data_IF_614285278218
#
_entry.id   IF_614285278218
#
_cell.length_a   1.000
_cell.length_b   1.000
_cell.length_c   1.000
_cell.angle_alpha   90.00
_cell.angle_beta   90.00
_cell.angle_gamma   90.00
#
_symmetry.space_group_name_H-M   'P 1'
#
loop_
_entity.id
_entity.type
_entity.pdbx_description
1 polymer ?
#
# COMPACT_ATOMS: atom_id res chain seq x y z
N UNK A 1 -61.21 -12.83 31.96
CA UNK A 1 -62.11 -12.13 31.50
C UNK A 1 -61.92 -11.00 30.55
N UNK A 2 -61.79 -11.05 29.24
CA UNK A 2 -61.79 -10.21 28.33
C UNK A 2 -60.37 -10.16 27.94
N UNK A 3 -60.02 -10.60 26.28
CA UNK A 3 -60.72 -10.01 25.06
C UNK A 3 -59.93 -9.02 24.72
N UNK A 4 -58.82 -8.79 24.45
CA UNK A 4 -58.25 -8.67 22.52
C UNK A 4 -58.55 -7.08 21.83
N UNK A 5 -57.28 -6.93 21.16
CA UNK A 5 -57.36 -6.01 20.05
C UNK A 5 -55.79 -6.04 19.30
N UNK A 6 -55.26 -7.14 18.35
CA UNK A 6 -54.11 -6.94 17.89
C UNK A 6 -54.68 -6.01 16.43
N UNK A 7 -53.81 -5.09 16.45
CA UNK A 7 -54.05 -4.53 14.92
C UNK A 7 -52.92 -5.05 14.04
N UNK A 8 -53.48 -5.82 13.09
CA UNK A 8 -52.45 -5.46 11.52
C UNK A 8 -52.16 -4.73 10.89
N UNK A 9 -51.22 -4.45 10.22
CA UNK A 9 -51.06 -3.62 9.32
C UNK A 9 -50.65 -4.13 7.83
N UNK A 10 -51.61 -4.31 6.99
CA UNK A 10 -51.32 -4.75 5.52
C UNK A 10 -50.54 -4.07 4.79
N UNK A 11 -49.36 -4.80 4.11
CA UNK A 11 -48.68 -4.10 2.79
C UNK A 11 -49.85 -3.57 1.85
N UNK A 12 -48.87 -2.79 1.42
CA UNK A 12 -49.39 -2.50 -0.46
C UNK A 12 -48.39 -1.63 -1.20
N UNK A 13 -48.14 -2.63 -2.01
CA UNK A 13 -47.66 -2.82 -3.10
C UNK A 13 -48.60 -1.94 -4.65
N UNK A 14 -47.78 -1.04 -4.93
CA UNK A 14 -48.91 -0.62 -6.40
C UNK A 14 -47.58 -0.67 -7.79
N UNK A 15 -47.77 -1.61 -8.59
CA UNK A 15 -47.73 -2.09 -9.60
C UNK A 15 -48.08 -1.11 -10.51
N UNK A 16 -48.06 -0.59 -11.69
CA UNK A 16 -48.96 0.29 -12.72
C UNK A 16 -48.06 0.10 -13.93
N UNK A 17 -48.58 -0.23 -15.09
CA UNK A 17 -48.41 -0.57 -16.44
C UNK A 17 -48.89 0.44 -16.82
N UNK A 18 -47.73 0.82 -18.46
CA UNK A 18 -48.14 1.21 -19.91
C UNK A 18 -49.23 2.01 -20.59
N UNK A 19 -49.43 2.87 -21.50
CA UNK A 19 -50.16 3.63 -22.06
C UNK A 19 -49.24 3.56 -22.98
N UNK A 20 -49.61 3.06 -24.62
CA UNK A 20 -48.96 3.33 -25.98
C UNK A 20 -50.14 4.35 -26.02
N UNK A 21 -49.98 5.76 -27.81
CA UNK A 21 -49.78 5.31 -28.83
C UNK A 21 -49.45 6.46 -29.71
N UNK A 22 -48.90 6.67 -30.99
CA UNK A 22 -48.96 7.01 -32.24
C UNK A 22 -49.02 8.51 -32.59
N UNK A 23 -48.45 9.23 -33.11
CA UNK A 23 -48.92 10.32 -34.11
C UNK A 23 -47.81 11.36 -34.83
N UNK A 24 -46.76 11.04 -36.00
CA UNK A 24 -46.72 11.33 -37.12
C UNK A 24 -45.94 12.98 -37.09
N UNK A 25 -45.24 13.07 -37.96
CA UNK A 25 -44.71 13.55 -38.53
C UNK A 25 -44.65 15.43 -38.85
N UNK A 26 -43.43 15.75 -39.51
CA UNK A 26 -43.04 16.97 -39.91
C UNK A 26 -41.63 18.21 -39.73
N UNK A 27 -41.08 18.14 -40.75
CA UNK A 27 -39.41 18.22 -40.63
C UNK A 27 -39.54 19.69 -40.89
N UNK A 28 -37.60 19.91 -40.59
CA UNK A 28 -37.33 21.46 -40.69
C UNK A 28 -36.02 21.51 -41.01
N UNK A 29 -35.38 21.84 -42.22
CA UNK A 29 -33.93 22.26 -42.33
C UNK A 29 -34.20 23.29 -42.93
N UNK A 30 -33.53 24.57 -42.85
CA UNK A 30 -32.31 24.88 -43.28
C UNK A 30 -31.52 25.67 -41.83
N UNK A 31 -30.37 25.65 -42.22
CA UNK A 31 -29.16 26.97 -42.15
C UNK A 31 -27.96 26.23 -42.14
N UNK A 32 -26.64 25.90 -42.93
CA UNK A 32 -25.68 27.54 -43.48
C UNK A 32 -24.94 27.71 -42.28
N UNK A 33 -23.70 27.87 -42.20
CA UNK A 33 -22.41 27.33 -43.46
C UNK A 33 -21.02 27.95 -42.23
N UNK A 34 -19.87 27.66 -42.93
CA UNK A 34 -19.14 27.18 -44.03
C UNK A 34 -18.13 26.63 -44.23
N UNK A 35 -18.16 26.42 -45.16
CA UNK A 35 -16.63 25.57 -46.06
C UNK A 35 -15.52 26.82 -46.30
N UNK A 36 -14.30 26.01 -45.98
CA UNK A 36 -12.81 26.43 -46.21
C UNK A 36 -11.73 25.07 -46.22
N UNK A 37 -11.62 24.24 -47.10
CA UNK A 37 -10.64 24.32 -47.79
C UNK A 37 -9.07 24.73 -47.68
N UNK A 38 -8.24 23.38 -46.90
CA UNK A 38 -8.38 22.33 -48.03
C UNK A 38 -6.36 22.32 -48.67
N UNK A 39 -5.69 22.07 -48.14
CA UNK A 39 -4.47 21.13 -49.36
C UNK A 39 -3.47 20.16 -47.80
N UNK A 40 -3.78 18.77 -48.24
CA UNK A 40 -2.85 17.83 -48.86
C UNK A 40 -1.91 17.41 -48.45
N UNK A 41 -1.56 15.93 -48.05
CA UNK A 41 -0.83 14.56 -48.49
C UNK A 41 1.00 14.95 -47.71
N UNK A 42 0.67 13.80 -46.37
CA UNK A 42 1.96 13.22 -46.73
C UNK A 42 1.77 11.48 -46.47
N UNK A 43 2.06 10.70 -47.15
CA UNK A 43 1.75 9.63 -47.27
C UNK A 43 2.26 8.50 -45.88
N UNK A 44 2.02 7.38 -46.04
CA UNK A 44 2.25 5.86 -45.05
C UNK A 44 3.11 5.02 -46.57
N UNK A 45 4.59 5.00 -45.96
CA UNK A 45 4.89 3.75 -46.65
C UNK A 45 5.69 2.72 -45.86
N UNK A 46 5.89 1.64 -45.59
CA UNK A 46 7.21 0.77 -45.49
C UNK A 46 7.52 0.60 -46.17
N UNK A 47 9.06 -0.37 -45.66
CA UNK A 47 9.82 -1.22 -46.11
C UNK A 47 11.17 -0.70 -46.55
N UNK A 48 12.17 -0.86 -46.38
CA UNK A 48 12.93 -2.45 -46.00
C UNK A 48 14.17 -2.34 -46.30
N UNK A 49 15.47 -2.77 -45.70
CA UNK A 49 16.40 -3.66 -45.79
C UNK A 49 18.32 -3.16 -45.92
N UNK A 50 18.56 -3.25 -45.36
CA UNK A 50 20.50 -3.62 -45.35
C UNK A 50 21.43 -3.15 -45.98
N UNK A 51 22.90 -3.20 -45.63
CA UNK A 51 24.22 -3.23 -45.85
C UNK A 51 25.00 -2.78 -44.78
N UNK A 52 26.27 -3.21 -44.13
CA UNK A 52 26.74 -4.93 -44.92
C UNK A 52 27.45 -4.99 -43.71
N UNK A 53 28.28 -6.28 -43.17
CA UNK A 53 28.98 -7.29 -44.20
C UNK A 53 30.28 -7.02 -44.13
N UNK A 54 31.11 -7.93 -43.59
CA UNK A 54 32.12 -8.80 -43.73
C UNK A 54 32.24 -9.64 -42.24
N UNK A 55 32.93 -11.05 -42.90
CA UNK A 55 33.06 -12.12 -42.03
C UNK A 55 34.78 -12.84 -42.03
N UNK A 56 35.14 -13.81 -40.74
CA UNK A 56 35.86 -14.63 -41.18
C UNK A 56 36.65 -15.58 -39.98
N UNK A 57 35.87 -16.49 -40.02
CA UNK A 57 36.64 -18.09 -39.62
C UNK A 57 37.31 -18.19 -38.84
N UNK A 58 37.80 -18.43 -37.27
CA UNK A 58 38.65 -19.78 -37.23
C UNK A 58 39.99 -19.72 -37.21
N UNK A 59 40.40 -20.38 -35.69
CA UNK A 59 41.41 -21.87 -35.47
C UNK A 59 41.87 -21.81 -34.13
N UNK A 60 41.36 -22.64 -33.55
CA UNK A 60 42.12 -23.68 -32.36
C UNK A 60 43.93 -23.92 -32.11
N UNK A 61 44.56 -23.94 -31.41
CA UNK A 61 44.94 -25.21 -30.79
C UNK A 61 45.21 -25.19 -29.20
N UNK A 62 44.63 -26.17 -28.47
CA UNK A 62 44.75 -27.77 -27.84
C UNK A 62 46.48 -27.32 -26.68
N UNK A 63 45.78 -27.18 -25.72
CA UNK A 63 46.23 -28.21 -24.81
C UNK A 63 47.91 -28.58 -23.94
N UNK A 64 47.86 -28.35 -22.57
CA UNK A 64 48.91 -29.30 -21.72
C UNK A 64 50.03 -28.25 -21.22
N UNK A 65 51.02 -28.89 -19.83
CA UNK A 65 50.16 -29.24 -18.76
C UNK A 65 51.45 -28.42 -17.42
N UNK A 66 51.14 -28.81 -16.29
CA UNK A 66 50.32 -30.07 -15.57
C UNK A 66 50.76 -29.79 -13.86
N UNK A 67 50.27 -30.19 -13.27
CA UNK A 67 50.20 -31.25 -11.80
C UNK A 67 51.82 -31.07 -11.02
N UNK A 68 51.74 -31.18 -9.89
CA UNK A 68 50.83 -31.64 -8.63
C UNK A 68 52.02 -30.99 -7.20
N UNK A 69 50.87 -31.68 -6.41
CA UNK A 69 51.14 -31.46 -4.39
C UNK A 69 52.37 -32.52 -3.97
N UNK A 70 52.33 -32.58 -3.11
CA UNK A 70 52.27 -32.63 -1.46
C UNK A 70 53.77 -32.82 -0.76
N UNK A 71 53.72 -32.53 0.89
CA UNK A 71 53.66 -33.16 2.13
C UNK A 71 55.33 -33.64 2.48
N UNK A 72 55.39 -32.91 3.57
CA UNK A 72 56.18 -33.94 5.09
C UNK A 72 57.50 -33.70 5.25
N UNK A 73 57.70 -33.27 6.36
CA UNK A 73 59.12 -33.51 7.37
C UNK A 73 59.21 -34.55 7.66
N UNK A 74 60.63 -35.04 8.06
CA UNK A 74 61.12 -33.78 9.68
C UNK A 74 62.37 -33.77 9.81
N UNK A 75 62.90 -33.15 10.40
CA UNK A 75 63.79 -33.60 11.71
C UNK A 75 64.52 -32.57 12.28
N UNK A 76 64.82 -33.07 13.98
CA UNK A 76 65.64 -32.28 15.17
C UNK A 76 66.62 -31.73 14.91
N UNK A 77 66.74 -30.69 16.15
CA UNK A 77 67.70 -30.77 17.42
C UNK A 77 68.08 -29.79 17.80
N UNK A 78 67.96 -29.13 19.26
CA UNK A 78 68.62 -28.86 20.01
C UNK A 78 69.35 -27.22 20.20
N UNK A 79 68.93 -26.97 21.54
CA UNK A 79 68.97 -25.98 22.37
C UNK A 79 70.00 -24.77 22.38
N UNK A 80 69.13 -23.32 23.23
CA UNK A 80 69.71 -23.16 24.32
C UNK A 80 69.46 -21.33 24.28
N UNK A 81 68.73 -20.52 25.37
CA UNK A 81 68.85 -19.06 26.48
C UNK A 81 69.03 -18.13 25.46
N UNK A 82 68.14 -17.24 26.02
CA UNK A 82 68.00 -16.00 25.60
C UNK A 82 66.47 -15.55 26.41
N UNK A 83 66.16 -14.51 27.42
CA UNK A 83 64.95 -14.00 27.31
C UNK A 83 63.98 -13.07 26.09
N UNK A 84 64.03 -13.58 24.85
CA UNK A 84 62.73 -12.12 24.67
C UNK A 84 61.84 -11.08 24.86
N UNK A 85 61.96 -9.99 25.13
CA UNK A 85 60.74 -8.87 25.44
C UNK A 85 59.51 -9.31 25.84
N UNK A 86 59.21 -9.26 26.82
CA UNK A 86 58.00 -9.52 26.98
C UNK A 86 56.92 -7.96 26.28
N UNK A 87 56.33 -8.33 25.09
CA UNK A 87 55.48 -7.13 24.70
C UNK A 87 54.32 -7.62 25.47
N UNK A 88 54.04 -6.91 26.75
CA UNK A 88 52.70 -6.99 27.29
C UNK A 88 51.73 -6.00 26.44
N UNK A 89 51.44 -6.41 25.29
CA UNK A 89 50.26 -6.21 24.76
C UNK A 89 48.95 -6.45 26.01
N UNK A 90 48.57 -5.30 26.36
CA UNK A 90 47.71 -5.14 27.42
C UNK A 90 46.13 -5.49 26.52
N UNK A 91 45.17 -6.37 27.01
CA UNK A 91 44.07 -6.35 26.24
C UNK A 91 43.36 -5.29 26.84
N UNK A 92 43.36 -4.14 25.33
CA UNK A 92 42.49 -3.64 25.44
C UNK A 92 40.89 -3.83 25.71
N UNK A 93 40.97 -3.81 26.66
CA UNK A 93 39.15 -4.13 26.74
C UNK A 93 38.64 -3.51 25.59
N UNK A 94 37.84 -4.55 24.80
CA UNK A 94 36.66 -4.09 23.72
C UNK A 94 36.02 -2.76 24.10
N UNK A 95 36.75 -2.00 23.51
CA UNK A 95 36.15 -0.39 23.50
C UNK A 95 35.62 -0.04 22.82
N UNK A 96 34.29 -0.97 22.22
CA UNK A 96 33.27 -0.83 21.57
C UNK A 96 32.33 0.50 22.59
N UNK A 97 32.19 1.35 22.11
CA UNK A 97 31.25 2.18 22.76
C UNK A 97 29.99 1.15 22.44
N UNK A 98 29.24 1.24 23.56
CA UNK A 98 27.61 0.45 23.09
C UNK A 98 27.11 1.32 21.63
N UNK A 99 27.24 0.93 20.82
CA UNK A 99 26.64 1.13 19.87
C UNK A 99 25.22 1.67 19.98
N UNK A 100 24.96 3.40 19.90
CA UNK A 100 23.83 3.30 20.61
C UNK A 100 22.73 2.81 20.12
N UNK A 101 21.55 2.46 20.87
CA UNK A 101 20.37 1.70 20.47
C UNK A 101 19.73 1.99 19.16
N UNK A 102 20.80 2.00 17.77
CA UNK A 102 20.22 1.85 16.74
C UNK A 102 19.29 1.44 16.57
N UNK A 103 17.72 1.66 16.33
CA UNK A 103 16.53 0.97 15.90
C UNK A 103 15.82 1.78 16.59
N UNK A 104 14.49 1.83 15.56
CA UNK A 104 13.12 2.28 16.04
C UNK A 104 12.45 1.60 17.06
N UNK A 105 11.84 2.56 18.62
CA UNK A 105 11.53 2.12 19.31
C UNK A 105 9.87 1.82 19.64
N UNK A 106 9.62 2.97 18.17
CA UNK A 106 7.82 2.42 18.14
C UNK A 106 7.79 2.94 16.56
N UNK A 107 6.61 2.20 16.61
CA UNK A 107 6.40 2.15 15.27
C UNK A 107 4.71 2.46 14.86
N UNK A 108 4.10 3.09 13.52
CA UNK A 108 3.27 3.55 13.50
C UNK A 108 2.67 2.61 11.95
N UNK A 109 1.95 2.19 12.17
CA UNK A 109 1.19 1.42 10.88
C UNK A 109 -0.08 1.65 10.29
N UNK A 110 0.14 2.46 9.24
CA UNK A 110 -0.99 2.80 8.80
C UNK A 110 -1.80 1.80 7.31
N UNK A 111 -2.63 1.81 8.04
CA UNK A 111 -3.73 0.54 6.60
C UNK A 111 -4.58 1.91 5.99
N UNK A 112 -4.25 2.04 4.71
CA UNK A 112 -5.41 2.99 4.02
C UNK A 112 -5.79 1.87 2.88
N UNK A 113 -7.34 1.61 2.92
CA UNK A 113 -7.94 0.22 2.50
C UNK A 113 -8.93 1.02 1.32
N UNK A 114 -8.63 0.40 0.07
CA UNK A 114 -9.69 0.93 -0.87
C UNK A 114 -11.57 0.47 -0.71
N UNK A 115 -12.53 1.19 -0.45
CA UNK A 115 -13.86 0.91 -0.26
C UNK A 115 -14.78 0.94 -1.31
N UNK A 116 -14.36 0.42 -2.11
CA UNK A 116 -15.18 0.57 -3.46
C UNK A 116 -15.20 -0.83 -3.43
N UNK A 117 -16.59 -1.25 -4.85
CA UNK A 117 -17.20 -2.15 -4.69
C UNK A 117 -16.69 -3.34 -4.90
N UNK A 118 -15.47 -3.45 -5.69
CA UNK A 118 -14.97 -4.95 -5.97
C UNK A 118 -13.77 -5.56 -5.13
N UNK A 119 -13.49 -4.92 -3.90
CA UNK A 119 -12.54 -4.72 -2.46
C UNK A 119 -12.84 -5.63 -1.67
N UNK A 120 -14.34 -6.66 -1.84
CA UNK A 120 -14.69 -7.66 -1.29
C UNK A 120 -13.92 -8.33 -0.60
N UNK A 121 -13.30 -9.35 -1.67
CA UNK A 121 -12.22 -10.18 -1.50
C UNK A 121 -10.93 -10.19 -1.05
N UNK A 122 -10.76 -8.76 -1.47
CA UNK A 122 -9.42 -8.41 -0.64
C UNK A 122 -9.07 -7.81 0.30
N UNK A 123 -10.77 -7.59 1.00
CA UNK A 123 -10.21 -6.96 2.36
C UNK A 123 -10.61 -8.45 3.28
N UNK A 124 -11.46 -8.93 2.47
CA UNK A 124 -10.99 -10.98 3.68
C UNK A 124 -9.54 -11.11 3.26
N UNK A 125 -9.08 -11.57 2.45
CA UNK A 125 -7.74 -11.77 2.08
C UNK A 125 -6.46 -11.16 3.08
N UNK A 126 -7.21 -9.54 3.30
CA UNK A 126 -5.79 -8.69 4.32
C UNK A 126 -6.80 -9.00 6.32
N UNK A 127 -7.76 -8.76 6.25
CA UNK A 127 -8.09 -9.58 7.39
C UNK A 127 -7.65 -10.98 8.13
N UNK A 128 -7.63 -11.95 6.98
CA UNK A 128 -6.84 -13.15 7.37
C UNK A 128 -5.49 -13.31 7.29
N UNK A 129 -5.02 -12.34 6.61
CA UNK A 129 -3.45 -12.41 6.65
C UNK A 129 -3.00 -11.75 7.77
N UNK A 130 -3.65 -10.78 8.84
CA UNK A 130 -2.80 -9.62 8.74
C UNK A 130 -2.75 -10.69 10.83
N UNK A 131 -3.39 -11.17 11.41
CA UNK A 131 -2.64 -12.29 12.45
C UNK A 131 -1.45 -12.86 12.37
N UNK A 132 -1.48 -13.22 10.94
CA UNK A 132 0.45 -13.82 11.19
C UNK A 132 1.43 -12.72 10.65
N UNK A 133 0.98 -11.80 10.09
CA UNK A 133 2.25 -10.66 9.64
C UNK A 133 1.93 -10.14 11.49
N UNK A 134 1.30 -9.50 12.10
CA UNK A 134 1.54 -8.95 13.21
C UNK A 134 2.25 -9.44 14.07
N UNK A 135 1.85 -11.39 14.49
CA UNK A 135 2.43 -12.15 14.90
C UNK A 135 4.14 -12.06 14.65
N UNK A 136 4.07 -12.35 13.20
CA UNK A 136 5.78 -12.17 12.64
C UNK A 136 6.36 -10.63 13.22
N UNK A 137 5.84 -9.96 12.78
CA UNK A 137 6.38 -8.52 12.74
C UNK A 137 6.36 -8.16 14.48
N UNK A 138 5.95 -8.67 15.33
CA UNK A 138 5.86 -8.53 16.94
C UNK A 138 7.33 -8.64 17.42
N UNK A 139 7.39 -10.60 16.52
CA UNK A 139 9.01 -11.05 16.90
C UNK A 139 10.32 -10.87 16.33
N UNK A 140 10.51 -10.43 15.12
CA UNK A 140 11.50 -9.72 14.40
C UNK A 140 11.82 -8.33 15.04
N UNK A 141 10.56 -7.47 15.79
CA UNK A 141 10.84 -6.31 15.89
C UNK A 141 10.91 -6.23 17.58
N UNK A 142 11.42 -7.29 18.27
CA UNK A 142 10.93 -7.55 19.70
C UNK A 142 11.96 -6.27 20.21
N UNK A 143 12.77 -5.22 20.12
CA UNK A 143 13.45 -4.06 20.53
C UNK A 143 12.43 -3.29 20.39
N UNK A 144 11.50 -2.92 19.86
CA UNK A 144 10.17 -1.99 19.67
C UNK A 144 9.31 -1.64 21.00
N UNK A 145 9.23 -0.87 21.64
CA UNK A 145 8.45 -1.08 22.78
C UNK A 145 7.03 -0.43 22.76
N UNK A 146 6.05 -0.06 21.58
CA UNK A 146 5.11 0.41 21.23
C UNK A 146 4.80 0.38 19.62
N UNK A 147 3.72 0.07 19.37
CA UNK A 147 2.76 0.33 18.35
C UNK A 147 1.60 0.85 17.57
N UNK A 148 1.28 1.88 17.15
CA UNK A 148 0.01 2.59 16.88
C UNK A 148 -0.18 1.55 15.74
N UNK A 149 -1.65 1.39 15.30
CA UNK A 149 -2.11 0.59 14.02
C UNK A 149 -3.38 0.89 14.05
N UNK A 150 -3.22 2.02 12.94
CA UNK A 150 -4.54 2.57 12.39
C UNK A 150 -5.05 1.99 10.60
N UNK A 151 -6.10 2.01 10.93
CA UNK A 151 -7.42 1.85 9.20
C UNK A 151 -7.86 3.38 8.91
N UNK A 152 -7.64 3.50 8.18
CA UNK A 152 -8.66 4.46 7.30
C UNK A 152 -9.19 3.62 5.57
N UNK A 153 -10.54 4.72 5.15
CA UNK A 153 -11.03 4.31 4.30
C UNK A 153 -10.07 4.75 3.07
N UNK A 154 -9.98 4.55 1.82
CA UNK A 154 -10.04 5.54 0.40
C UNK A 154 -11.30 6.72 0.71
N UNK A 155 -12.22 6.57 1.48
CA UNK A 155 -13.25 8.00 1.40
C UNK A 155 -13.43 8.50 2.81
N UNK A 156 -13.74 9.54 3.52
CA UNK A 156 -14.49 10.02 4.44
C UNK A 156 -15.51 8.95 5.06
N UNK A 157 -15.54 7.81 5.22
CA UNK A 157 -15.67 6.94 6.15
C UNK A 157 -16.84 7.25 7.12
N UNK A 158 -17.88 7.06 7.03
CA UNK A 158 -19.50 7.97 6.79
C UNK A 158 -19.92 7.16 7.88
N UNK A 159 -19.47 6.04 8.39
CA UNK A 159 -19.77 4.71 9.50
C UNK A 159 -19.14 5.64 11.06
N UNK A 160 -17.87 6.45 11.03
CA UNK A 160 -17.55 7.07 12.00
C UNK A 160 -18.48 7.71 12.63
N UNK A 161 -18.00 7.27 14.34
CA UNK A 161 -18.22 8.52 15.36
C UNK A 161 -18.03 9.98 14.87
N UNK A 162 -19.09 10.52 15.03
CA UNK A 162 -19.37 12.26 14.73
C UNK A 162 -17.67 12.61 15.19
N UNK A 163 -17.26 13.30 14.46
CA UNK A 163 -15.76 14.68 14.25
C UNK A 163 -15.00 13.40 14.01
N UNK A 164 -15.38 12.03 12.96
CA UNK A 164 -14.40 11.63 12.42
C UNK A 164 -14.70 11.07 11.19
N UNK A 165 -16.04 11.83 10.40
CA UNK A 165 -16.71 11.33 9.19
C UNK A 165 -15.66 12.09 8.29
N UNK A 166 -14.43 11.85 7.65
CA UNK A 166 -13.54 13.02 7.07
C UNK A 166 -12.68 12.09 6.04
N UNK A 167 -12.00 12.75 4.86
CA UNK A 167 -10.68 11.57 4.74
C UNK A 167 -9.77 11.73 5.54
N UNK A 168 -9.16 10.45 6.12
CA UNK A 168 -7.68 10.03 6.81
C UNK A 168 -8.37 9.96 8.01
N UNK A 169 -9.95 9.66 8.42
CA UNK A 169 -10.24 9.87 9.68
C UNK A 169 -10.15 8.17 10.83
N UNK A 170 -9.32 7.88 11.21
CA UNK A 170 -9.04 6.63 11.22
C UNK A 170 -10.67 5.93 11.74
N UNK A 171 -10.64 4.52 11.23
CA UNK A 171 -11.99 3.87 11.78
C UNK A 171 -12.10 3.79 13.33
N UNK A 172 -13.23 3.85 13.59
CA UNK A 172 -13.98 3.44 15.01
C UNK A 172 -15.53 2.49 14.84
N UNK A 173 -15.58 2.75 13.25
CA UNK A 173 -16.97 1.93 13.14
C UNK A 173 -17.30 2.02 11.56
N UNK A 174 -17.65 0.26 11.67
CA UNK A 174 -17.77 0.09 10.22
C UNK A 174 -19.58 0.15 9.63
N UNK A 175 -19.46 0.11 8.31
CA UNK A 175 -20.55 -0.44 7.92
C UNK A 175 -20.86 -0.22 6.83
N UNK A 176 -22.26 -0.32 5.89
CA UNK A 176 -22.33 -1.18 5.05
C UNK A 176 -22.13 -2.20 4.08
N UNK A 177 -21.78 -2.88 2.88
CA UNK A 177 -21.53 -4.04 2.61
C UNK A 177 -20.44 -4.57 2.47
N UNK A 178 -20.79 -5.74 2.90
CA UNK A 178 -18.89 -6.52 3.12
C UNK A 178 -18.36 -5.75 3.96
N UNK A 179 -18.70 -4.95 5.08
CA UNK A 179 -18.21 -4.64 5.99
C UNK A 179 -18.21 -5.74 7.53
N UNK A 180 -17.33 -5.08 8.39
CA UNK A 180 -18.05 -6.01 9.28
C UNK A 180 -19.03 -5.22 10.27
N UNK A 181 -19.84 -4.50 9.99
CA UNK A 181 -20.79 -3.86 10.39
C UNK A 181 -20.69 -3.40 11.69
N UNK A 182 -19.84 -3.08 12.41
CA UNK A 182 -19.52 -2.81 13.76
C UNK A 182 -18.65 -1.94 14.52
N UNK A 183 -18.73 -1.64 15.83
CA UNK A 183 -18.48 -0.64 16.83
C UNK A 183 -16.98 -1.03 17.16
N UNK A 184 -15.58 -0.45 16.30
CA UNK A 184 -14.55 -1.32 16.18
C UNK A 184 -13.64 -1.08 17.77
N UNK A 185 -14.33 0.49 18.46
CA UNK A 185 -14.20 1.06 19.95
C UNK A 185 -14.76 0.08 20.99
N UNK A 186 -14.18 0.36 21.96
CA UNK A 186 -13.24 1.10 22.38
C UNK A 186 -11.91 0.19 21.90
N UNK A 187 -10.79 0.68 21.54
CA UNK A 187 -9.32 0.46 21.62
C UNK A 187 -8.98 0.73 22.93
N UNK A 188 -7.35 0.08 23.14
CA UNK A 188 -6.81 -0.16 24.63
C UNK A 188 -6.85 1.29 25.12
N UNK A 189 -6.13 2.47 24.24
CA UNK A 189 -5.46 3.22 24.38
C UNK A 189 -6.66 4.47 24.72
N UNK A 190 -7.70 4.11 24.59
CA UNK A 190 -8.82 5.23 24.16
C UNK A 190 -8.88 6.17 23.21
N UNK A 191 -8.61 5.87 22.65
CA UNK A 191 -8.14 6.75 20.89
C UNK A 191 -8.63 5.65 20.07
N UNK A 192 -8.60 6.77 18.28
CA UNK A 192 -9.32 5.67 17.22
C UNK A 192 -8.35 4.48 16.53
N UNK A 193 -7.34 4.27 17.21
CA UNK A 193 -6.13 3.30 16.78
C UNK A 193 -5.97 2.54 17.69
N UNK A 194 -5.02 1.37 17.65
CA UNK A 194 -4.68 0.18 18.22
C UNK A 194 -3.60 0.09 18.35
N UNK A 195 -3.47 0.21 19.87
CA UNK A 195 -2.39 -0.45 20.34
C UNK A 195 -1.46 -1.72 20.76
N UNK A 196 0.24 -2.03 21.46
CA UNK A 196 0.22 -3.02 21.78
C UNK A 196 -0.26 -3.84 23.34
N UNK A 197 -2.02 -2.80 23.52
CA UNK A 197 -2.38 -3.65 24.97
C UNK A 197 -3.80 -3.91 23.83
N UNK A 198 -3.91 -4.15 22.86
CA UNK A 198 -5.22 -4.94 22.15
C UNK A 198 -4.78 -5.50 21.66
N UNK A 199 -5.76 -6.75 21.40
CA UNK A 199 -5.53 -7.75 20.79
C UNK A 199 -5.98 -7.56 19.14
N UNK A 200 -4.44 -7.12 18.70
CA UNK A 200 -4.19 -6.71 17.39
C UNK A 200 -5.25 -7.39 16.02
N UNK A 201 -5.38 -8.71 16.04
CA UNK A 201 -5.95 -9.51 15.20
C UNK A 201 -7.67 -9.45 15.30
N UNK A 202 -7.94 -9.34 16.69
CA UNK A 202 -9.32 -9.08 16.31
C UNK A 202 -9.94 -8.02 16.09
N UNK A 203 -8.87 -6.71 16.77
CA UNK A 203 -9.68 -5.26 16.34
C UNK A 203 -9.34 -4.85 15.14
N UNK A 204 -8.42 -5.59 14.30
CA UNK A 204 -8.00 -5.24 13.18
C UNK A 204 -9.05 -6.10 12.23
N UNK A 205 -9.73 -7.38 12.16
CA UNK A 205 -10.63 -7.55 12.01
C UNK A 205 -11.85 -6.99 11.64
N UNK A 206 -11.54 -6.43 12.45
CA UNK A 206 -13.39 -5.12 12.80
C UNK A 206 -12.85 -4.25 12.52
N UNK A 207 -11.83 -3.20 12.46
CA UNK A 207 -11.30 -2.36 11.73
C UNK A 207 -11.06 -1.97 10.11
N UNK A 208 -10.53 -3.46 9.69
CA UNK A 208 -10.00 -3.84 7.98
C UNK A 208 -11.26 -4.05 7.41
N UNK A 209 -12.31 -4.02 7.79
CA UNK A 209 -13.14 -4.34 7.13
C UNK A 209 -13.88 -3.45 6.72
N UNK A 210 -14.01 -2.36 6.19
CA UNK A 210 -14.40 -1.07 5.90
C UNK A 210 -15.83 -1.18 4.87
N UNK A 211 -15.62 -2.12 4.36
CA UNK A 211 -17.03 -2.18 3.46
C UNK A 211 -16.73 -1.57 2.06
N UNK A 212 -17.75 -2.27 1.03
CA UNK A 212 -17.54 -1.92 -0.15
C UNK A 212 -18.53 -0.96 -0.77
N UNK A 213 -18.68 0.04 0.01
CA UNK A 213 -19.92 1.38 -0.13
C UNK A 213 -19.30 2.92 -0.53
N UNK A 214 -18.39 2.78 -1.10
CA UNK A 214 -17.32 3.82 -1.37
C UNK A 214 -17.72 4.39 -2.45
N UNK A 215 -17.41 5.55 -2.56
CA UNK A 215 -17.01 6.84 -3.91
C UNK A 215 -16.80 5.97 -4.83
N UNK A 216 -16.72 5.48 -5.85
CA UNK A 216 -16.15 5.21 -7.28
C UNK A 216 -14.91 6.48 -7.75
N UNK A 217 -14.95 7.58 -7.15
CA UNK A 217 -13.44 8.35 -7.05
C UNK A 217 -12.85 8.08 -6.44
N UNK A 218 -12.14 7.28 -6.20
CA UNK A 218 -11.52 6.72 -4.99
C UNK A 218 -9.76 7.93 -4.96
N UNK A 219 -9.97 8.06 -3.57
CA UNK A 219 -9.31 9.28 -3.40
C UNK A 219 -7.67 8.73 -1.92
N UNK A 220 -7.38 7.52 -2.42
CA UNK A 220 -6.45 6.92 -1.17
C UNK A 220 -5.53 7.72 -0.63
N UNK A 221 -4.90 8.25 -1.40
CA UNK A 221 -3.33 9.07 -1.55
C UNK A 221 -4.16 10.72 -0.51
N UNK A 222 -5.48 11.17 -0.77
CA UNK A 222 -5.35 12.11 -0.06
C UNK A 222 -5.59 11.68 1.40
N UNK A 223 -6.50 10.41 1.30
CA UNK A 223 -7.13 10.11 2.34
C UNK A 223 -5.98 9.96 3.63
N UNK A 224 -4.83 9.41 2.80
CA UNK A 224 -3.24 8.70 3.45
C UNK A 224 -2.03 10.20 3.89
N UNK A 225 -2.76 11.46 3.11
CA UNK A 225 -2.33 12.93 3.52
C UNK A 225 -3.12 13.30 4.59
N UNK A 226 -4.18 12.99 4.62
CA UNK A 226 -5.00 13.93 5.68
C UNK A 226 -5.05 13.28 6.68
N UNK A 227 -4.66 11.59 6.85
CA UNK A 227 -4.39 10.79 7.84
C UNK A 227 -2.84 11.23 8.79
N UNK A 228 -1.56 11.75 8.23
CA UNK A 228 -0.66 12.38 8.73
C UNK A 228 -0.79 13.29 9.09
N UNK A 229 -1.61 14.48 8.78
CA UNK A 229 -1.89 15.94 8.40
C UNK A 229 -1.79 16.30 10.69
N UNK A 230 -0.63 17.30 10.88
CA UNK A 230 -0.43 18.11 12.44
C UNK A 230 -2.36 18.02 12.90
N UNK A 231 -3.04 18.69 12.28
CA UNK A 231 -4.45 18.84 12.36
C UNK A 231 -5.18 17.95 12.90
N UNK A 232 -5.14 16.54 12.06
CA UNK A 232 -6.00 15.54 12.63
C UNK A 232 -5.71 14.66 13.49
N UNK A 233 -4.04 15.04 13.87
CA UNK A 233 -3.44 14.68 15.02
C UNK A 233 -3.39 14.87 16.61
N UNK A 234 -3.87 16.30 16.47
CA UNK A 234 -3.62 17.06 17.45
C UNK A 234 -4.75 16.04 18.48
N UNK A 235 -4.02 16.86 19.77
CA UNK A 235 -5.08 16.72 21.01
C UNK A 235 -6.85 16.94 20.71
N UNK A 236 -7.50 15.80 21.17
CA UNK A 236 -8.56 15.74 20.60
C UNK A 236 -9.65 15.71 19.19
N UNK A 237 -9.00 16.00 18.30
CA UNK A 237 -8.92 15.14 16.65
C UNK A 237 -9.24 13.84 16.74
N UNK A 238 -9.46 13.78 15.65
CA UNK A 238 -10.21 12.10 14.68
C UNK A 238 -8.86 11.21 15.12
N UNK A 239 -7.85 11.69 14.66
CA UNK A 239 -6.34 10.85 14.72
C UNK A 239 -5.39 11.31 15.65
N UNK A 240 -6.15 11.86 16.87
CA UNK A 240 -5.31 12.05 18.30
C UNK A 240 -4.31 11.07 18.93
N UNK A 241 -3.07 11.74 18.40
CA UNK A 241 -1.40 10.91 18.72
C UNK A 241 -0.78 9.92 17.85
N UNK A 242 -1.76 9.50 16.92
CA UNK A 242 -1.70 8.27 16.06
C UNK A 242 0.17 8.42 15.49
N UNK A 243 -0.10 9.53 15.13
CA UNK A 243 1.43 9.91 14.19
C UNK A 243 2.32 10.41 15.14
N UNK A 244 3.20 9.24 15.53
CA UNK A 244 4.82 10.34 16.77
C UNK A 244 5.65 11.06 15.70
N UNK A 245 6.46 11.42 16.04
CA UNK A 245 8.03 12.08 15.31
C UNK A 245 8.84 11.11 15.55
N UNK A 246 9.32 10.36 16.81
CA UNK A 246 10.00 9.29 17.52
C UNK A 246 9.77 7.76 16.58
N UNK A 247 8.71 7.59 15.95
CA UNK A 247 8.41 6.05 15.31
C UNK A 247 8.68 5.95 13.89
N UNK A 248 8.91 4.83 13.45
CA UNK A 248 8.81 4.32 12.15
C UNK A 248 7.66 4.62 11.39
N UNK A 249 6.91 5.10 10.39
CA UNK A 249 5.79 5.40 9.91
C UNK A 249 6.03 3.79 8.39
N UNK A 250 4.84 2.82 8.72
CA UNK A 250 4.63 2.42 7.75
C UNK A 250 3.38 2.03 7.26
N UNK A 251 3.29 2.78 5.86
CA UNK A 251 1.90 2.85 5.16
C UNK A 251 1.93 1.37 4.32
N UNK A 252 0.37 0.96 4.56
CA UNK A 252 0.19 -0.07 3.74
C UNK A 252 -1.19 0.25 2.95
N UNK A 253 -1.15 0.63 1.66
CA UNK A 253 -2.05 0.88 0.36
C UNK A 253 -2.37 -0.62 -0.22
N UNK A 254 -3.95 -0.42 0.16
CA UNK A 254 -4.28 -1.52 -0.93
C UNK A 254 -5.89 -1.12 -1.35
N UNK A 255 -5.27 -1.21 -2.61
CA UNK A 255 -6.67 -1.02 -3.54
C UNK A 255 -5.99 -1.40 -4.89
N UNK A 256 -7.31 -2.10 -5.92
CA UNK A 256 -7.67 -2.43 -6.93
C UNK A 256 -7.79 -1.86 -8.33
N UNK A 257 -8.20 -0.40 -8.02
CA UNK A 257 -8.13 0.37 -8.94
C UNK A 257 -6.63 1.24 -8.99
N UNK A 258 -7.05 2.20 -10.12
CA UNK A 258 -5.49 2.95 -9.75
C UNK A 258 -6.04 4.45 -9.34
N UNK A 259 -5.10 5.12 -8.43
CA UNK A 259 -5.35 6.40 -7.96
C UNK A 259 -5.34 7.24 -9.12
N UNK A 260 -6.47 7.47 -10.22
CA UNK A 260 -6.06 8.47 -11.26
C UNK A 260 -7.56 9.29 -11.55
N UNK A 261 -6.95 10.09 -13.11
CA UNK A 261 -7.46 11.14 -13.61
C UNK A 261 -8.56 9.94 -14.82
N UNK A 262 -9.46 9.36 -14.58
CA UNK A 262 -10.54 8.79 -15.40
C UNK A 262 -11.34 9.54 -16.12
N UNK A 263 -10.88 9.62 -17.40
CA UNK A 263 -10.94 10.83 -18.10
C UNK A 263 -11.92 10.33 -19.36
N UNK A 264 -11.83 8.70 -19.20
CA UNK A 264 -11.74 8.27 -20.24
C UNK A 264 -12.88 6.82 -20.02
N UNK A 265 -12.84 6.10 -18.90
CA UNK A 265 -13.05 4.75 -18.46
C UNK A 265 -14.42 4.32 -18.65
N UNK A 266 -15.42 4.90 -18.36
CA UNK A 266 -17.01 4.20 -17.99
C UNK A 266 -17.64 5.36 -18.68
N UNK A 267 -17.60 6.29 -19.53
CA UNK A 267 -18.62 7.18 -20.30
C UNK A 267 -19.29 8.13 -18.93
N UNK A 268 -18.56 7.81 -17.80
CA UNK A 268 -18.81 8.70 -16.46
C UNK A 268 -17.78 9.90 -16.70
N UNK A 269 -18.93 10.77 -15.48
CA UNK A 269 -18.40 11.89 -15.62
C UNK A 269 -16.75 11.85 -15.22
N UNK A 270 -16.03 12.62 -15.45
CA UNK A 270 -14.08 12.39 -15.02
C UNK A 270 -14.06 12.49 -13.33
N UNK A 271 -13.50 11.08 -13.67
CA UNK A 271 -13.38 10.68 -12.00
C UNK A 271 -11.75 11.45 -11.73
N UNK A 272 -11.33 11.80 -11.19
CA UNK A 272 -10.25 13.14 -11.02
C UNK A 272 -9.27 12.35 -9.75
N UNK A 273 -9.57 11.65 -8.90
CA UNK A 273 -8.89 10.80 -8.00
C UNK A 273 -8.17 11.93 -6.82
N UNK A 274 -7.28 11.56 -6.42
CA UNK A 274 -6.64 11.92 -5.28
C UNK A 274 -5.63 13.56 -5.84
N UNK A 275 -5.80 14.40 -5.73
CA UNK A 275 -5.10 15.40 -5.67
C UNK A 275 -3.83 15.35 -6.02
N UNK A 276 -3.20 16.05 -6.74
CA UNK A 276 -1.87 16.22 -7.19
C UNK A 276 -1.28 15.22 -7.78
N UNK A 277 0.07 15.07 -7.61
CA UNK A 277 1.03 14.12 -8.62
C UNK A 277 1.39 13.18 -7.21
N UNK A 278 2.16 12.00 -7.39
CA UNK A 278 3.11 10.80 -6.85
C UNK A 278 3.88 11.72 -6.02
N UNK A 279 4.70 12.78 -6.46
CA UNK A 279 5.82 13.44 -6.31
C UNK A 279 5.31 14.72 -5.08
N UNK A 280 4.00 15.09 -4.96
CA UNK A 280 3.02 15.35 -4.32
C UNK A 280 3.07 14.76 -2.68
N UNK A 281 2.97 13.54 -3.10
CA UNK A 281 2.35 12.72 -1.92
C UNK A 281 3.25 12.38 -1.17
N UNK A 282 4.61 11.83 -1.78
CA UNK A 282 5.56 11.41 -1.43
C UNK A 282 5.73 12.57 -0.30
N UNK A 283 6.19 13.85 -1.14
CA UNK A 283 6.85 15.20 -0.25
C UNK A 283 5.62 15.03 1.22
N UNK A 284 4.17 15.29 1.09
CA UNK A 284 3.59 15.07 1.55
C UNK A 284 4.11 14.21 3.08
N UNK A 285 4.24 13.13 2.70
CA UNK A 285 4.39 11.99 3.85
C UNK A 285 6.16 12.03 4.65
N UNK A 286 7.01 12.44 3.67
CA UNK A 286 8.68 13.11 4.05
C UNK A 286 8.36 14.05 4.94
N UNK A 287 7.23 15.39 4.40
CA UNK A 287 6.86 15.94 5.45
C UNK A 287 6.42 15.98 7.00
N UNK A 288 5.62 14.89 6.73
CA UNK A 288 5.30 14.52 8.44
C UNK A 288 6.21 13.55 9.28
N UNK A 289 7.55 13.16 8.35
CA UNK A 289 8.17 12.47 9.32
C UNK A 289 9.89 13.41 9.40
N UNK A 290 9.62 14.40 9.08
CA UNK A 290 10.12 15.85 9.19
C UNK A 290 11.54 15.87 8.61
N UNK A 291 10.72 15.68 7.27
CA UNK A 291 11.94 15.62 6.08
C UNK A 291 12.99 14.39 6.07
N UNK A 292 12.69 13.25 6.72
CA UNK A 292 13.53 11.85 7.02
C UNK A 292 12.72 11.27 5.75
N UNK A 293 12.57 10.45 4.81
CA UNK A 293 11.87 9.66 3.84
C UNK A 293 13.07 8.18 4.38
N UNK A 294 14.09 8.23 4.74
CA UNK A 294 14.50 6.81 5.46
C UNK A 294 13.67 6.21 6.64
N UNK A 295 12.62 7.37 7.42
CA UNK A 295 11.96 6.80 8.42
C UNK A 295 10.73 6.24 8.10
N UNK A 296 9.92 6.59 6.75
CA UNK A 296 9.09 5.86 6.52
C UNK A 296 9.50 4.54 5.48
N UNK A 297 8.15 3.41 5.39
CA UNK A 297 8.32 2.29 4.49
C UNK A 297 7.20 1.92 4.20
N UNK A 298 6.84 1.89 2.51
CA UNK A 298 5.48 1.99 1.90
C UNK A 298 5.33 1.09 1.61
N UNK A 299 4.40 0.54 1.32
CA UNK A 299 3.51 -1.31 1.40
C UNK A 299 2.89 -1.06 0.11
N UNK A 300 2.64 -1.21 -0.55
CA UNK A 300 1.36 -1.48 -1.63
C UNK A 300 1.13 -2.66 -2.70
N UNK A 301 -0.38 -2.90 -1.72
CA UNK A 301 -0.71 -3.77 -2.60
C UNK A 301 -1.64 -3.58 -3.78
N UNK A 302 -1.15 -3.29 -5.03
CA UNK A 302 -1.93 -2.71 -6.08
C UNK A 302 -2.15 -4.01 -7.43
N UNK A 303 -2.57 -3.69 -8.31
CA UNK A 303 -2.32 -4.08 -9.71
C UNK A 303 -1.03 -3.46 -10.21
N UNK A 304 -0.09 -4.19 -10.35
CA UNK A 304 1.44 -4.20 -10.85
C UNK A 304 1.19 -4.93 -12.28
N UNK A 305 2.37 -3.77 -12.95
CA UNK A 305 2.13 -4.22 -14.62
C UNK A 305 2.71 -5.93 -14.76
N UNK A 306 3.42 -5.94 -13.71
CA UNK A 306 4.15 -7.79 -14.25
C UNK A 306 4.46 -8.57 -12.11
N UNK A 307 4.05 -9.30 -12.22
CA UNK A 307 2.74 -9.86 -13.12
C UNK A 307 1.56 -9.36 -13.18
N UNK A 308 0.74 -8.92 -14.09
CA UNK A 308 -0.35 -8.11 -15.04
C UNK A 308 -1.40 -8.66 -13.96
N UNK A 309 -2.53 -8.46 -12.74
CA UNK A 309 -3.90 -8.75 -12.54
C UNK A 309 -4.94 -8.96 -13.61
N UNK A 310 -6.06 -10.21 -13.79
CA UNK A 310 -6.71 -9.87 -14.35
C UNK A 310 -7.61 -8.85 -14.68
N UNK A 311 -7.84 -8.23 -15.58
CA UNK A 311 -8.49 -6.43 -15.76
C UNK A 311 -9.54 -6.81 -15.12
N UNK A 312 -9.96 -5.81 -13.77
CA UNK A 312 -11.14 -4.80 -14.09
C UNK A 312 -11.78 -4.77 -14.68
N UNK A 313 -12.85 -5.27 -14.89
CA UNK A 313 -14.00 -4.13 -15.82
C UNK A 313 -14.99 -3.64 -14.93
N UNK A 314 -14.97 -2.92 -14.45
CA UNK A 314 -15.29 -1.32 -13.59
C UNK A 314 -16.84 -0.87 -14.50
N UNK A 315 -16.73 -0.62 -15.51
CA UNK A 315 -17.61 0.06 -16.61
C UNK A 315 -18.54 -0.91 -16.43
N UNK A 316 -18.48 -2.35 -16.76
CA UNK A 316 -20.02 -3.11 -16.80
C UNK A 316 -20.37 -3.62 -15.49
N UNK A 317 -20.01 -3.12 -14.61
CA UNK A 317 -20.01 -3.33 -13.55
C UNK A 317 -19.29 -5.14 -13.08
N UNK A 318 -18.08 -5.26 -13.40
CA UNK A 318 -16.86 -6.08 -12.86
C UNK A 318 -16.31 -5.80 -11.44
N UNK A 319 -16.32 -7.60 -11.16
CA UNK A 319 -16.10 -6.94 -9.21
C UNK A 319 -14.69 -7.87 -9.01
N UNK A 320 -13.99 -8.28 -10.06
CA UNK A 320 -12.98 -9.14 -10.27
C UNK A 320 -11.43 -8.75 -10.95
N UNK A 321 -10.39 -8.58 -10.57
CA UNK A 321 -9.18 -8.23 -11.13
C UNK A 321 -8.84 -7.02 -10.73
N UNK A 322 -7.89 -6.52 -11.07
CA UNK A 322 -7.09 -5.05 -10.65
C UNK A 322 -7.35 -4.29 -11.88
N UNK A 323 -7.40 -2.40 -12.12
CA UNK A 323 -6.24 -2.19 -12.72
C UNK A 323 -5.09 -1.94 -12.50
N UNK A 324 -4.10 -1.22 -13.60
CA UNK A 324 -3.33 -0.87 -13.68
C UNK A 324 -2.80 0.13 -12.68
N UNK A 325 -1.68 0.36 -11.60
CA UNK A 325 -1.69 1.53 -10.92
C UNK A 325 -0.54 2.57 -11.26
N UNK A 326 0.11 2.67 -12.31
CA UNK A 326 0.85 3.35 -12.73
C UNK A 326 1.60 4.78 -11.79
N UNK A 327 0.99 5.11 -11.08
CA UNK A 327 0.99 6.41 -10.21
C UNK A 327 1.21 6.37 -8.79
N UNK A 328 0.38 5.18 -8.18
CA UNK A 328 0.47 4.72 -7.04
C UNK A 328 2.27 3.54 -7.11
N UNK A 329 2.43 2.90 -8.29
CA UNK A 329 3.85 2.32 -8.34
C UNK A 329 4.99 3.49 -8.53
N UNK A 330 4.64 4.39 -8.71
CA UNK A 330 5.69 5.68 -8.96
C UNK A 330 6.06 5.84 -7.98
N UNK A 331 4.73 6.48 -7.02
CA UNK A 331 4.68 6.89 -5.54
C UNK A 331 5.54 5.79 -4.54
N UNK A 332 5.71 4.28 -4.82
CA UNK A 332 5.78 3.32 -4.05
C UNK A 332 7.09 3.55 -4.19
N UNK A 333 8.24 3.21 -5.22
CA UNK A 333 9.03 3.21 -5.99
C UNK A 333 10.03 4.59 -5.41
N UNK A 334 9.42 5.72 -5.65
CA UNK A 334 10.40 6.84 -4.96
C UNK A 334 10.89 6.52 -3.29
N UNK A 335 10.23 5.70 -2.62
CA UNK A 335 10.70 5.40 -1.32
C UNK A 335 11.88 4.49 -1.23
N UNK A 336 12.81 4.54 -0.67
CA UNK A 336 14.08 3.52 0.00
C UNK A 336 13.48 2.48 0.45
N UNK A 337 12.62 2.53 0.84
CA UNK A 337 11.95 1.49 1.93
C UNK A 337 10.31 1.03 1.22
N UNK A 338 10.42 1.46 -0.06
CA UNK A 338 9.36 0.92 -1.02
C UNK A 338 9.06 -0.56 -0.97
N UNK A 339 7.98 -1.37 -1.37
CA UNK A 339 7.72 -2.57 -1.77
C UNK A 339 6.22 -2.84 -2.25
N UNK A 340 6.40 -3.31 -3.49
CA UNK A 340 5.23 -3.21 -4.49
C UNK A 340 4.29 -4.93 -4.12
N UNK A 341 3.33 -5.12 -3.91
CA UNK A 341 2.39 -6.69 -4.28
C UNK A 341 1.64 -6.50 -4.56
N UNK A 342 0.86 -8.12 -5.39
CA UNK A 342 0.16 -7.86 -6.43
C UNK A 342 -1.36 -8.05 -5.41
N UNK A 343 -2.53 -7.21 -5.50
CA UNK A 343 -3.58 -7.73 -4.77
C UNK A 343 -4.34 -8.63 -5.31
N UNK A 344 -4.33 -9.22 -6.30
CA UNK A 344 -5.00 -10.29 -6.55
C UNK A 344 -4.29 -11.88 -6.16
N UNK A 345 -3.48 -11.68 -5.14
CA UNK A 345 -3.43 -12.60 -5.27
C UNK A 345 -4.00 -13.51 -3.95
N UNK A 346 -3.84 -14.85 -3.65
CA UNK A 346 -5.12 -15.24 -3.02
C UNK A 346 -4.95 -15.40 -1.44
N UNK A 347 -3.46 -14.85 -1.35
CA UNK A 347 -3.41 -14.00 0.03
C UNK A 347 -2.02 -13.77 -0.37
N UNK A 348 -2.00 -12.64 1.38
CA UNK A 348 -1.22 -11.53 1.41
C UNK A 348 -0.15 -11.63 2.45
N UNK A 349 0.06 -13.23 2.92
CA UNK A 349 0.50 -13.69 4.14
C UNK A 349 2.63 -13.31 3.52
N UNK A 350 2.36 -14.02 2.38
CA UNK A 350 3.85 -14.00 1.57
C UNK A 350 4.14 -12.68 1.63
N UNK A 351 3.08 -11.80 0.68
CA UNK A 351 3.67 -10.58 1.06
C UNK A 351 3.88 -9.54 1.91
N UNK A 352 3.05 -9.56 3.01
CA UNK A 352 3.31 -9.48 4.39
C UNK A 352 4.97 -10.05 5.05
N UNK A 353 5.18 -11.48 4.57
CA UNK A 353 6.47 -12.22 5.15
C UNK A 353 7.19 -11.32 4.90
N UNK A 354 7.36 -11.15 3.36
CA UNK A 354 8.51 -10.43 2.66
C UNK A 354 8.80 -9.13 3.15
N UNK A 355 7.59 -8.35 3.41
CA UNK A 355 8.13 -7.10 3.64
C UNK A 355 8.58 -6.63 4.64
N UNK A 356 8.37 -7.71 5.99
CA UNK A 356 8.82 -7.41 7.78
C UNK A 356 10.66 -7.27 7.12
N UNK A 357 10.96 -8.09 6.32
CA UNK A 357 12.37 -7.64 6.15
C UNK A 357 13.15 -6.18 6.11
N UNK A 358 12.04 -5.76 5.08
CA UNK A 358 11.95 -4.35 5.00
C UNK A 358 11.56 -3.22 5.88
N UNK A 359 10.72 -3.83 6.56
CA UNK A 359 10.45 -2.76 8.07
C UNK A 359 11.53 -2.95 8.69
N UNK A 360 12.20 -4.11 9.18
CA UNK A 360 13.25 -4.27 10.19
C UNK A 360 14.53 -3.82 9.28
N UNK A 361 15.04 -3.64 8.82
CA UNK A 361 16.17 -2.88 7.85
C UNK A 361 16.08 -1.69 8.27
N UNK A 362 14.71 -1.07 7.61
CA UNK A 362 14.12 0.41 8.14
C UNK A 362 14.22 0.32 9.50
N UNK A 363 13.69 -0.09 10.84
CA UNK A 363 14.19 0.20 11.84
C UNK A 363 15.54 0.66 11.97
N UNK A 364 16.44 -0.55 11.82
CA UNK A 364 17.62 -0.57 12.13
C UNK A 364 18.68 0.38 11.50
N UNK A 365 17.77 1.59 10.61
CA UNK A 365 18.33 2.39 9.84
C UNK A 365 17.85 3.88 10.66
N UNK A 366 16.39 3.51 11.13
CA UNK A 366 16.06 4.62 11.69
C UNK A 366 16.80 5.87 12.60
N UNK A 367 16.36 7.48 11.69
CA UNK A 367 17.04 8.68 12.78
C UNK A 367 15.89 9.08 13.65
N UNK A 368 16.52 9.09 14.81
CA UNK A 368 15.41 9.85 15.67
C UNK A 368 15.44 11.40 15.38
N UNK A 369 13.94 12.29 15.38
CA UNK A 369 14.14 13.69 15.04
C UNK A 369 14.98 14.37 16.14
N UNK A 370 16.07 15.03 15.30
CA UNK A 370 17.30 16.06 16.38
C UNK A 370 16.43 16.97 17.14
#
# INVERSE_FOLDING_TARGET
MRALALTLITLGVPCLSACSDDGGGGGTNPTAAPTLGGISNLTLTSDGTTTGGTDSTGTNPTSTAGTDASTSEPATSNVDSGPAPKFDIGETPDGGLPMPDTGCKKVDLLFVIDNSGSMADEQINLVNSFPDFVSEMQTQLSNTDSYHVGVISSDSNVYNGAGCQMYGGLVNRTGGASSSNATCTPYAGGKNWMSEADDLGTKFSCAGQVGTGGDGNEQPMYAMLQAVQPQNNAPGACNDGFIRDDALLVVVLITDEEDDHEVAACQQLPQSGSPGEPGNWYTGLVTAKGGVETNIVVLSLIGPVNPTCPALDKCNGGITGAELSPRIVQFTEMFTNGFIGQICAPSYKQFFSDAIGLIDEACENFMPPG
#
